data_IF_816805405929
#
_entry.id   IF_816805405929
#
_cell.length_a   1.000
_cell.length_b   1.000
_cell.length_c   1.000
_cell.angle_alpha   90.00
_cell.angle_beta   90.00
_cell.angle_gamma   90.00
#
_symmetry.space_group_name_H-M   'P 1'
#
loop_
_entity.id
_entity.type
_entity.pdbx_description
1 polymer ?
#
# COMPACT_ATOMS: atom_id res chain seq x y z
N UNK A 1 44.23 14.65 -9.94
CA UNK A 1 42.65 13.85 -9.27
C UNK A 1 41.99 15.13 -9.26
N UNK A 2 41.69 16.24 -9.69
CA UNK A 2 40.71 16.96 -9.67
C UNK A 2 39.76 17.55 -11.03
N UNK A 3 39.24 16.61 -11.30
CA UNK A 3 38.30 16.48 -12.44
C UNK A 3 36.68 15.93 -12.08
N UNK A 4 37.28 14.70 -10.92
CA UNK A 4 36.55 13.90 -10.26
C UNK A 4 35.41 14.82 -9.16
N UNK A 5 35.88 15.69 -8.52
CA UNK A 5 35.64 16.95 -7.45
C UNK A 5 34.24 17.97 -8.14
N UNK A 6 34.90 18.43 -9.81
CA UNK A 6 33.63 19.17 -9.81
C UNK A 6 32.41 18.53 -10.67
N UNK A 7 32.66 17.41 -11.17
CA UNK A 7 31.47 16.84 -11.76
C UNK A 7 30.73 16.58 -10.37
N UNK A 8 30.67 15.95 -9.28
CA UNK A 8 30.03 15.34 -8.03
C UNK A 8 29.09 16.98 -7.44
N UNK A 9 30.40 18.22 -7.22
CA UNK A 9 29.72 19.25 -6.96
C UNK A 9 28.51 19.70 -7.93
N UNK A 10 28.16 19.56 -9.46
CA UNK A 10 27.78 19.51 -10.75
C UNK A 10 26.45 18.87 -10.54
N UNK A 11 26.72 17.46 -10.25
CA UNK A 11 25.80 16.79 -10.14
C UNK A 11 24.47 17.05 -8.92
N UNK A 12 25.39 17.28 -7.92
CA UNK A 12 24.67 17.48 -6.41
C UNK A 12 24.08 19.00 -6.42
N UNK A 13 24.61 20.27 -7.24
CA UNK A 13 24.03 21.24 -7.30
C UNK A 13 23.12 21.50 -8.55
N UNK A 14 23.15 20.47 -9.57
CA UNK A 14 21.80 20.16 -10.45
C UNK A 14 20.66 19.18 -10.01
N UNK A 15 21.31 18.52 -9.07
CA UNK A 15 19.68 17.91 -8.70
C UNK A 15 19.09 18.95 -7.94
N UNK A 16 19.57 19.63 -6.69
CA UNK A 16 19.13 20.53 -5.69
C UNK A 16 18.60 21.73 -6.45
N UNK A 17 19.31 22.10 -7.41
CA UNK A 17 18.45 22.80 -8.08
C UNK A 17 17.24 22.94 -8.40
N UNK A 18 17.17 21.22 -9.74
CA UNK A 18 15.80 20.89 -9.76
C UNK A 18 15.13 20.52 -8.64
N UNK A 19 15.41 20.21 -7.80
CA UNK A 19 14.37 20.54 -6.79
C UNK A 19 13.45 21.37 -6.06
N UNK A 20 14.23 22.69 -6.01
CA UNK A 20 13.75 23.76 -5.93
C UNK A 20 13.43 25.01 -7.20
N UNK A 21 13.52 24.95 -8.39
CA UNK A 21 12.98 24.87 -9.27
C UNK A 21 11.61 23.87 -9.53
N UNK A 22 11.48 22.56 -9.05
CA UNK A 22 10.01 21.81 -8.55
C UNK A 22 9.24 22.06 -7.63
N UNK A 23 10.10 22.32 -6.79
CA UNK A 23 9.37 23.02 -5.18
C UNK A 23 8.73 24.43 -5.39
N UNK A 24 9.21 25.38 -6.13
CA UNK A 24 8.59 26.93 -6.63
C UNK A 24 8.16 26.71 -7.54
N UNK A 25 7.96 26.18 -8.87
CA UNK A 25 6.90 25.82 -9.93
C UNK A 25 5.48 25.08 -8.61
N UNK A 26 5.73 24.16 -8.14
CA UNK A 26 4.86 23.45 -7.57
C UNK A 26 4.32 24.30 -6.72
N UNK A 27 4.98 25.05 -5.84
CA UNK A 27 4.12 26.41 -4.62
C UNK A 27 3.36 27.17 -5.68
N UNK A 28 3.79 27.95 -6.65
CA UNK A 28 2.70 28.49 -7.34
C UNK A 28 2.00 28.06 -8.15
N UNK A 29 1.99 26.80 -8.90
CA UNK A 29 1.03 26.37 -9.52
C UNK A 29 -0.07 25.82 -8.49
N UNK A 30 0.11 25.58 -7.36
CA UNK A 30 -0.64 24.53 -6.09
C UNK A 30 -1.65 26.04 -5.47
N UNK A 31 -0.82 27.48 -5.47
CA UNK A 31 -1.58 28.86 -5.07
C UNK A 31 -2.88 29.19 -6.24
N UNK A 32 -2.22 28.75 -7.25
CA UNK A 32 -3.26 29.24 -8.43
C UNK A 32 -4.14 28.16 -8.78
N UNK A 33 -3.82 26.69 -8.63
CA UNK A 33 -4.66 25.49 -8.27
C UNK A 33 -5.70 25.71 -7.28
N UNK A 34 -5.05 26.31 -6.74
CA UNK A 34 -6.37 26.56 -5.18
C UNK A 34 -7.04 27.60 -5.94
N UNK A 35 -6.83 28.39 -6.39
CA UNK A 35 -7.77 29.78 -6.48
C UNK A 35 -8.64 29.31 -7.26
N UNK A 36 -8.35 28.54 -8.39
CA UNK A 36 -9.26 28.34 -9.55
C UNK A 36 -10.14 26.82 -9.63
N UNK A 37 -9.62 25.70 -8.56
CA UNK A 37 -10.52 24.71 -8.21
C UNK A 37 -11.16 24.60 -7.08
N UNK A 38 -11.49 25.57 -5.81
CA UNK A 38 -11.91 26.16 -4.97
C UNK A 38 -11.62 25.12 -3.38
N UNK A 39 -10.74 24.43 -3.90
CA UNK A 39 -10.11 24.16 -2.76
C UNK A 39 -8.83 23.10 -3.14
N UNK A 40 -7.89 22.71 -1.80
CA UNK A 40 -6.50 22.04 -1.99
C UNK A 40 -6.76 20.76 -2.47
N UNK A 41 -7.91 20.19 -2.21
CA UNK A 41 -7.88 18.76 -2.54
C UNK A 41 -8.16 18.68 -4.44
N UNK A 42 -8.76 19.52 -5.12
CA UNK A 42 -9.27 19.60 -6.10
C UNK A 42 -7.61 20.47 -6.85
N UNK A 43 -7.16 21.26 -5.95
CA UNK A 43 -6.23 21.49 -6.64
C UNK A 43 -4.47 20.70 -6.78
N UNK A 44 -4.38 19.83 -5.57
CA UNK A 44 -3.68 18.32 -5.62
C UNK A 44 -3.71 17.44 -6.78
N UNK A 45 -5.29 17.25 -7.21
CA UNK A 45 -5.49 16.18 -8.32
C UNK A 45 -4.63 16.92 -9.44
N UNK A 46 -5.19 18.05 -9.72
CA UNK A 46 -5.08 18.88 -10.97
C UNK A 46 -3.10 19.41 -11.45
N UNK A 47 -2.53 19.55 -10.09
CA UNK A 47 -1.49 19.26 -10.27
C UNK A 47 -0.62 17.75 -10.41
N UNK A 48 -1.06 16.92 -9.68
CA UNK A 48 -0.85 15.23 -9.91
C UNK A 48 -0.72 15.18 -11.37
N UNK A 49 -1.57 15.39 -11.88
CA UNK A 49 -2.29 15.07 -13.53
C UNK A 49 -0.94 16.44 -14.24
N UNK A 50 -0.55 16.95 -13.86
CA UNK A 50 0.03 18.21 -14.54
C UNK A 50 1.74 17.88 -14.58
N UNK A 51 2.05 17.42 -13.27
CA UNK A 51 3.51 17.18 -13.07
C UNK A 51 3.81 15.49 -13.55
N UNK A 52 2.65 14.91 -13.79
CA UNK A 52 2.79 13.28 -13.87
C UNK A 52 1.45 13.30 -15.18
N UNK A 53 2.27 13.98 -15.74
CA UNK A 53 1.41 13.80 -17.41
C UNK A 53 1.29 12.45 -17.95
N UNK A 54 0.08 11.62 -18.06
CA UNK A 54 -0.78 10.32 -18.51
C UNK A 54 0.11 10.60 -19.95
N UNK A 55 1.48 10.37 -20.07
CA UNK A 55 1.95 9.68 -21.18
C UNK A 55 1.43 8.25 -21.38
N UNK A 56 0.52 7.99 -22.27
CA UNK A 56 0.61 6.49 -22.75
C UNK A 56 0.08 5.56 -22.28
N UNK A 57 -1.07 5.15 -22.63
CA UNK A 57 -1.36 3.43 -22.14
C UNK A 57 -0.09 2.68 -22.61
N UNK A 58 0.78 2.59 -21.39
CA UNK A 58 2.34 1.44 -21.90
C UNK A 58 1.59 0.37 -21.84
N UNK A 59 1.46 -0.85 -22.92
CA UNK A 59 0.94 -1.81 -22.82
C UNK A 59 1.24 -2.94 -21.36
N UNK A 60 1.08 -3.19 -20.94
CA UNK A 60 1.37 -3.85 -19.86
C UNK A 60 2.04 -5.46 -20.31
N UNK A 61 3.33 -5.25 -20.55
CA UNK A 61 4.67 -6.72 -21.29
C UNK A 61 3.80 -7.69 -19.85
N UNK A 62 3.38 -8.80 -20.60
CA UNK A 62 3.27 -9.87 -19.62
C UNK A 62 4.18 -10.21 -18.64
N UNK A 63 4.03 -10.24 -17.88
CA UNK A 63 5.53 -11.61 -16.92
C UNK A 63 5.53 -12.85 -17.49
N UNK A 64 6.77 -12.59 -17.69
CA UNK A 64 7.62 -13.62 -18.34
C UNK A 64 6.88 -14.84 -17.39
N UNK A 65 7.01 -16.19 -17.38
CA UNK A 65 6.93 -17.32 -16.54
C UNK A 65 7.20 -17.36 -15.04
N UNK A 66 8.26 -16.62 -15.07
CA UNK A 66 8.95 -16.78 -13.40
C UNK A 66 8.35 -15.24 -13.07
N UNK A 67 8.17 -15.21 -11.78
CA UNK A 67 7.94 -13.95 -10.78
C UNK A 67 9.34 -14.12 -10.34
N UNK A 68 10.30 -12.54 -10.08
CA UNK A 68 11.09 -12.50 -9.70
C UNK A 68 11.24 -12.41 -8.53
N UNK A 69 10.49 -12.29 -7.63
CA UNK A 69 10.06 -11.58 -6.68
C UNK A 69 9.40 -13.20 -5.71
N UNK A 70 9.32 -14.21 -6.14
CA UNK A 70 9.07 -15.39 -5.69
C UNK A 70 10.10 -15.69 -4.51
N UNK A 71 9.02 -15.77 -3.34
CA UNK A 71 10.35 -16.55 -1.88
C UNK A 71 9.91 -17.59 -1.89
N UNK A 72 10.52 -18.47 -1.50
CA UNK A 72 10.53 -20.37 -0.68
C UNK A 72 9.45 -20.69 0.12
N UNK A 73 8.80 -21.17 0.25
CA UNK A 73 7.99 -21.38 1.41
C UNK A 73 8.80 -21.67 2.59
N UNK A 74 9.96 -22.12 2.67
CA UNK A 74 10.67 -22.09 4.35
C UNK A 74 11.17 -20.60 4.65
N UNK A 75 11.26 -19.77 3.23
CA UNK A 75 11.47 -17.97 4.04
C UNK A 75 10.39 -17.53 4.28
N UNK A 76 9.31 -18.01 3.35
CA UNK A 76 7.88 -17.29 4.29
C UNK A 76 7.57 -17.65 5.44
N UNK A 77 7.76 -18.78 6.20
CA UNK A 77 7.07 -19.72 7.29
C UNK A 77 8.60 -18.76 8.21
N UNK A 78 10.04 -18.67 8.19
CA UNK A 78 11.14 -18.32 8.66
C UNK A 78 10.67 -17.04 9.36
N UNK A 79 10.20 -15.79 8.34
CA UNK A 79 9.99 -14.30 7.98
C UNK A 79 8.65 -14.16 8.54
N UNK A 80 7.73 -15.31 8.90
CA UNK A 80 6.60 -15.33 9.95
C UNK A 80 6.86 -15.86 11.15
N UNK A 81 7.80 -16.71 11.69
CA UNK A 81 8.50 -16.78 13.14
C UNK A 81 9.03 -15.94 13.33
N UNK A 82 9.73 -15.17 12.70
CA UNK A 82 10.54 -14.19 12.96
C UNK A 82 9.66 -13.02 13.71
N UNK A 83 8.86 -12.78 12.85
CA UNK A 83 8.23 -11.48 12.62
C UNK A 83 6.90 -11.34 14.35
N UNK A 84 7.01 -13.58 14.69
CA UNK A 84 6.10 -13.58 15.77
C UNK A 84 6.60 -13.19 16.80
N UNK A 85 7.85 -14.05 17.13
CA UNK A 85 8.89 -13.80 17.71
C UNK A 85 9.45 -12.49 18.78
N UNK A 86 9.45 -11.67 17.80
CA UNK A 86 10.09 -10.30 17.71
C UNK A 86 9.23 -9.11 18.23
N UNK A 87 8.17 -9.37 17.51
CA UNK A 87 6.83 -8.54 18.17
C UNK A 87 5.59 -8.98 18.56
N UNK A 88 6.43 -10.61 19.61
CA UNK A 88 5.49 -11.01 20.65
C UNK A 88 4.18 -11.35 20.08
N UNK A 89 3.63 -11.61 19.16
CA UNK A 89 2.29 -12.29 18.28
C UNK A 89 1.84 -12.95 18.81
N UNK A 90 2.38 -13.71 19.83
CA UNK A 90 1.68 -15.09 20.54
C UNK A 90 0.93 -15.98 19.40
N UNK A 91 1.51 -16.17 18.01
CA UNK A 91 0.83 -17.14 17.38
C UNK A 91 1.54 -18.74 17.90
N UNK A 92 0.57 -19.91 18.17
CA UNK A 92 1.39 -21.09 18.61
C UNK A 92 1.93 -21.80 17.40
N UNK A 93 3.63 -22.33 17.94
CA UNK A 93 4.14 -23.01 16.84
C UNK A 93 4.01 -24.06 16.29
N UNK A 94 2.39 -24.55 16.59
CA UNK A 94 2.16 -25.55 15.76
C UNK A 94 1.37 -25.12 15.00
N UNK A 95 0.81 -23.89 15.10
CA UNK A 95 -0.20 -23.35 13.94
C UNK A 95 1.01 -23.02 12.99
N UNK A 96 2.06 -22.40 13.21
CA UNK A 96 3.37 -21.96 11.98
C UNK A 96 3.49 -23.27 11.12
N UNK A 97 3.65 -23.93 12.09
CA UNK A 97 4.21 -25.60 11.73
C UNK A 97 2.75 -26.54 10.57
N UNK A 98 2.17 -26.52 10.98
CA UNK A 98 0.77 -26.57 10.60
C UNK A 98 0.69 -25.72 8.94
N UNK A 99 0.68 -25.02 8.49
CA UNK A 99 0.93 -23.86 7.45
C UNK A 99 2.21 -24.82 6.66
N UNK A 100 2.89 -25.41 7.03
CA UNK A 100 4.10 -26.45 6.02
C UNK A 100 3.69 -27.29 5.62
N UNK A 101 2.38 -27.77 6.27
CA UNK A 101 1.83 -29.04 5.37
C UNK A 101 0.61 -29.14 4.53
N UNK A 102 0.36 -27.76 4.47
CA UNK A 102 -0.96 -26.98 3.66
C UNK A 102 -0.34 -26.28 2.87
N UNK A 103 0.42 -26.48 2.20
CA UNK A 103 1.07 -24.94 0.76
C UNK A 103 -0.16 -25.13 -0.53
N UNK A 104 -0.66 -23.75 -0.60
CA UNK A 104 -1.87 -24.00 -1.70
C UNK A 104 -0.35 -24.19 -3.10
N UNK A 105 -1.53 -24.43 -3.84
CA UNK A 105 -0.67 -24.85 -5.56
C UNK A 105 -0.93 -23.68 -5.92
N UNK A 106 0.20 -22.78 -6.60
CA UNK A 106 -0.09 -21.16 -7.20
C UNK A 106 -0.11 -21.32 -8.39
N UNK A 107 -1.31 -20.47 -8.70
CA UNK A 107 -1.84 -20.17 -10.42
C UNK A 107 -0.40 -20.09 -11.05
N UNK A 108 -0.39 -20.62 -12.40
CA UNK A 108 0.82 -19.62 -13.28
C UNK A 108 0.33 -18.82 -14.14
N UNK A 109 1.44 -18.24 -14.00
CA UNK A 109 1.11 -16.78 -15.15
C UNK A 109 0.92 -15.28 -14.11
N UNK A 110 1.33 -14.30 -14.39
CA UNK A 110 0.85 -12.85 -13.84
C UNK A 110 1.66 -12.78 -12.81
N UNK A 111 1.29 -11.35 -11.78
CA UNK A 111 2.29 -10.60 -10.54
C UNK A 111 1.46 -12.00 -9.34
N UNK A 112 1.45 -13.18 -9.30
CA UNK A 112 0.68 -14.02 -8.21
C UNK A 112 1.82 -14.09 -7.27
N UNK A 113 1.05 -13.98 -6.05
CA UNK A 113 1.79 -14.50 -4.91
C UNK A 113 0.93 -15.22 -3.78
N UNK A 114 1.88 -16.13 -3.10
CA UNK A 114 1.90 -16.66 -2.26
C UNK A 114 1.82 -15.71 -0.89
N UNK A 115 1.22 -15.70 0.06
CA UNK A 115 1.29 -14.78 1.29
C UNK A 115 0.30 -15.52 2.55
N UNK A 116 0.59 -14.40 3.34
CA UNK A 116 -0.64 -15.17 4.61
C UNK A 116 -1.37 -14.42 5.08
N UNK A 117 -2.90 -15.06 5.17
CA UNK A 117 -3.57 -13.69 6.03
C UNK A 117 -3.26 -13.64 7.48
N UNK A 118 -3.23 -13.21 8.43
CA UNK A 118 -2.35 -12.59 9.56
C UNK A 118 -3.26 -11.38 10.54
N UNK A 119 -4.77 -11.98 10.89
CA UNK A 119 -5.46 -11.10 11.68
C UNK A 119 -5.61 -11.73 13.41
N UNK A 120 -5.27 -10.69 13.96
CA UNK A 120 -5.74 -10.54 15.76
C UNK A 120 -6.77 -10.34 15.84
N UNK A 121 -7.33 -10.44 17.12
CA UNK A 121 -8.57 -10.18 18.14
C UNK A 121 -10.10 -10.06 17.11
N UNK A 122 -10.97 -9.82 17.51
CA UNK A 122 -12.03 -9.85 17.01
C UNK A 122 -12.95 -8.34 16.45
N UNK A 123 -14.24 -8.14 15.96
CA UNK A 123 -14.83 -6.84 15.36
C UNK A 123 -13.90 -5.78 15.42
N UNK A 124 -14.30 -4.44 15.49
CA UNK A 124 -13.72 -3.21 15.59
C UNK A 124 -12.47 -2.95 16.26
N UNK A 125 -12.07 -3.67 17.52
CA UNK A 125 -10.69 -3.69 18.50
C UNK A 125 -9.73 -4.55 17.53
N UNK A 126 -10.12 -5.56 17.25
CA UNK A 126 -9.35 -6.65 16.38
C UNK A 126 -9.07 -6.16 15.06
N UNK A 127 -9.30 -5.35 13.83
CA UNK A 127 -9.32 -4.92 12.94
C UNK A 127 -8.41 -3.82 13.31
N UNK A 128 -8.62 -3.03 14.12
CA UNK A 128 -7.52 -1.94 14.84
C UNK A 128 -6.18 -2.80 14.75
N UNK A 129 -6.14 -3.26 15.91
CA UNK A 129 -5.26 -4.03 16.39
C UNK A 129 -4.53 -4.92 15.07
N UNK A 130 -4.81 -5.53 13.98
CA UNK A 130 -4.72 -6.26 13.18
C UNK A 130 -3.58 -5.11 12.09
N UNK A 131 -4.53 -4.37 12.17
CA UNK A 131 -4.08 -3.20 11.16
C UNK A 131 -2.28 -2.48 11.89
N UNK A 132 -2.40 -1.83 12.74
CA UNK A 132 -1.43 -1.53 13.65
C UNK A 132 -0.10 -2.56 13.86
N UNK A 133 -0.17 -3.83 14.10
CA UNK A 133 0.64 -4.39 13.94
C UNK A 133 1.69 -4.91 13.15
N UNK A 134 0.89 -4.86 11.86
CA UNK A 134 1.25 -4.89 10.40
C UNK A 134 2.21 -3.19 9.96
N UNK A 135 1.37 -2.52 10.40
CA UNK A 135 2.32 -1.05 10.41
C UNK A 135 3.01 -1.54 11.09
N UNK A 136 3.50 -1.64 11.97
CA UNK A 136 5.02 -1.93 12.88
C UNK A 136 5.43 -2.51 12.80
N UNK A 137 5.18 -3.80 11.62
CA UNK A 137 5.83 -4.43 11.33
C UNK A 137 6.96 -4.28 10.02
N UNK A 138 5.83 -3.42 9.25
CA UNK A 138 6.43 -2.93 7.85
C UNK A 138 7.41 -1.85 8.37
N UNK A 139 7.16 -0.80 9.47
CA UNK A 139 8.18 0.21 10.18
C UNK A 139 9.56 -0.69 10.04
N UNK A 140 9.37 -1.60 11.23
CA UNK A 140 10.58 -2.59 11.30
C UNK A 140 11.33 -2.95 10.03
N UNK A 141 10.68 -3.43 8.94
CA UNK A 141 11.83 -3.67 7.92
C UNK A 141 12.05 -2.81 7.20
N UNK A 142 11.44 -1.41 6.65
CA UNK A 142 11.76 -0.35 5.84
C UNK A 142 12.30 0.41 6.67
N UNK A 143 12.20 0.66 8.29
CA UNK A 143 12.91 1.55 9.19
C UNK A 143 12.99 3.11 8.11
N UNK A 144 13.36 3.86 8.75
CA UNK A 144 13.78 5.74 7.86
C UNK A 144 13.39 5.41 6.52
N UNK A 145 12.97 4.73 5.95
CA UNK A 145 12.63 4.54 4.59
C UNK A 145 11.39 4.49 4.69
N UNK A 146 10.28 4.05 6.03
CA UNK A 146 8.99 4.36 5.78
C UNK A 146 8.38 5.23 6.46
N UNK A 147 7.50 5.83 5.58
CA UNK A 147 6.28 6.70 6.00
C UNK A 147 4.96 6.51 5.81
N UNK A 148 4.35 6.43 7.14
CA UNK A 148 2.56 6.52 7.52
C UNK A 148 2.00 8.07 6.74
N UNK A 149 1.02 8.10 6.64
CA UNK A 149 0.29 9.06 6.47
C UNK A 149 -0.20 9.31 8.06
N UNK A 150 0.16 10.43 8.83
CA UNK A 150 -0.37 10.88 9.82
C UNK A 150 -1.86 11.07 9.84
N UNK A 151 -3.05 10.77 9.15
CA UNK A 151 -4.24 10.99 9.25
C UNK A 151 -5.03 9.78 8.76
N UNK A 152 -4.08 8.92 8.14
CA UNK A 152 -4.30 7.31 8.15
C UNK A 152 -4.61 6.54 9.39
N UNK A 153 -5.49 7.02 10.31
CA UNK A 153 -5.66 6.45 11.97
C UNK A 153 -6.47 5.01 11.68
N UNK A 154 -6.22 4.11 12.94
CA UNK A 154 -6.82 2.76 13.07
C UNK A 154 -7.89 2.89 13.93
N UNK A 155 -8.99 2.39 14.17
CA UNK A 155 -9.66 2.81 15.51
C UNK A 155 -10.62 3.43 15.87
N UNK A 156 -11.10 3.71 17.25
CA UNK A 156 -11.84 4.73 17.04
C UNK A 156 -11.14 6.29 17.36
N UNK A 157 -11.64 7.72 16.74
CA UNK A 157 -10.41 9.04 17.10
C UNK A 157 -11.68 9.91 17.43
N UNK A 158 -11.80 11.34 18.04
CA UNK A 158 -12.35 12.22 18.19
C UNK A 158 -12.76 13.09 16.87
N UNK A 159 -14.11 13.18 16.96
CA UNK A 159 -14.26 13.71 15.79
C UNK A 159 -15.76 14.82 16.05
N UNK A 160 -15.91 16.10 15.73
CA UNK A 160 -16.71 17.35 16.60
C UNK A 160 -17.80 16.12 17.70
N UNK A 161 -17.21 16.27 18.64
CA UNK A 161 -17.50 15.66 20.29
C UNK A 161 -17.95 14.19 19.83
N UNK A 162 -17.95 13.12 18.93
CA UNK A 162 -17.97 12.01 19.06
C UNK A 162 -16.67 11.11 18.55
N UNK A 163 -16.85 9.71 19.04
CA UNK A 163 -15.38 8.82 18.78
C UNK A 163 -16.15 8.59 17.46
N UNK A 164 -15.53 8.56 16.62
CA UNK A 164 -15.11 7.64 15.14
C UNK A 164 -14.64 6.91 15.17
N UNK A 165 -15.03 5.90 13.71
CA UNK A 165 -14.07 4.59 13.46
C UNK A 165 -13.39 5.14 12.71
N UNK A 166 -12.03 4.92 12.11
CA UNK A 166 -11.23 5.49 10.89
C UNK A 166 -10.77 4.77 10.07
N UNK A 167 -10.78 3.08 10.43
CA UNK A 167 -10.72 1.93 9.27
C UNK A 167 -11.96 0.79 9.62
N UNK A 168 -12.63 0.37 8.61
CA UNK A 168 -13.49 -0.64 8.17
C UNK A 168 -12.92 -1.48 7.44
N UNK A 169 -13.51 -3.07 7.43
CA UNK A 169 -13.28 -3.75 6.61
C UNK A 169 -14.60 -3.20 5.70
N UNK A 170 -14.14 -3.67 4.64
CA UNK A 170 -15.60 -3.29 3.48
C UNK A 170 -16.76 -4.42 3.70
N UNK A 171 -16.33 -5.72 4.18
CA UNK A 171 -17.35 -6.31 4.19
C UNK A 171 -18.11 -6.55 5.87
N UNK A 172 -17.15 -5.06 6.62
CA UNK A 172 -17.36 -5.21 7.86
C UNK A 172 -16.86 -5.79 9.20
N UNK A 173 -16.47 -4.95 10.02
CA UNK A 173 -15.42 -5.61 11.26
C UNK A 173 -16.26 -6.87 11.84
N UNK A 174 -17.16 -7.08 11.87
CA UNK A 174 -17.78 -8.34 12.70
C UNK A 174 -17.45 -9.64 11.52
N UNK A 175 -16.67 -9.51 10.38
CA UNK A 175 -16.21 -10.80 9.59
C UNK A 175 -14.83 -11.25 9.93
N UNK A 176 -14.10 -10.10 10.60
CA UNK A 176 -12.82 -10.07 11.38
C UNK A 176 -12.63 -10.81 12.33
N UNK A 177 -11.87 -12.16 12.63
CA UNK A 177 -11.79 -13.48 13.28
C UNK A 177 -9.99 -13.65 13.13
N UNK A 178 -9.65 -13.77 14.02
CA UNK A 178 -8.12 -13.61 14.41
C UNK A 178 -7.97 -15.32 13.65
N UNK A 179 -6.73 -14.99 12.88
CA UNK A 179 -6.62 -16.02 11.96
C UNK A 179 -5.27 -16.09 11.33
N UNK A 180 -4.41 -17.32 11.18
CA UNK A 180 -3.44 -17.65 10.31
C UNK A 180 -2.98 -18.28 9.06
N UNK A 181 -3.33 -17.69 7.98
CA UNK A 181 -3.55 -19.07 7.06
C UNK A 181 -2.47 -18.45 5.86
N UNK A 182 -2.19 -19.64 4.84
CA UNK A 182 -2.17 -18.91 3.25
C UNK A 182 -3.10 -17.79 2.73
N UNK A 183 -2.82 -17.42 2.04
CA UNK A 183 -3.76 -16.52 0.91
C UNK A 183 -2.94 -16.59 -0.57
N UNK A 184 -3.74 -16.59 -1.57
CA UNK A 184 -2.83 -16.38 -2.57
C UNK A 184 -3.25 -14.96 -3.39
N UNK A 185 -2.38 -13.98 -3.59
CA UNK A 185 -3.03 -13.06 -3.83
C UNK A 185 -2.20 -12.62 -5.84
N UNK A 186 -3.24 -11.98 -6.08
CA UNK A 186 -3.35 -11.24 -7.72
C UNK A 186 -3.58 -10.07 -7.43
N UNK A 187 -1.83 -9.54 -7.99
CA UNK A 187 -1.30 -7.82 -7.95
C UNK A 187 -2.01 -7.41 -9.38
N UNK A 188 -1.55 -7.92 -10.10
CA UNK A 188 -2.26 -7.72 -11.46
C UNK A 188 -3.44 -7.34 -11.55
N UNK A 189 -4.29 -7.89 -11.03
CA UNK A 189 -6.06 -7.84 -11.36
C UNK A 189 -6.32 -6.17 -10.63
N UNK A 190 -7.36 -5.90 -11.78
CA UNK A 190 -8.47 -4.60 -11.94
C UNK A 190 -6.82 -3.15 -12.02
N UNK A 191 -5.65 -3.42 -12.29
CA UNK A 191 -5.16 -2.42 -12.92
C UNK A 191 -5.48 -1.37 -13.87
N UNK A 192 -6.40 -1.96 -14.84
CA UNK A 192 -7.27 -1.10 -15.52
C UNK A 192 -8.60 -1.28 -15.01
N UNK A 193 -9.06 -0.33 -14.91
CA UNK A 193 -10.40 0.00 -14.00
C UNK A 193 -10.85 1.13 -13.77
N UNK A 194 -12.26 1.56 -14.23
CA UNK A 194 -12.77 2.88 -13.91
C UNK A 194 -13.03 3.76 -12.71
N UNK A 195 -12.73 2.47 -11.62
CA UNK A 195 -12.25 3.25 -9.99
C UNK A 195 -12.28 1.65 -9.23
N UNK A 196 -11.84 2.24 -8.20
CA UNK A 196 -11.61 1.07 -6.75
C UNK A 196 -12.69 0.69 -6.84
N UNK A 197 -13.52 1.41 -6.25
CA UNK A 197 -15.31 1.03 -5.74
C UNK A 197 -15.92 -0.06 -7.15
N UNK A 198 -15.63 0.27 -8.33
CA UNK A 198 -16.23 -0.98 -9.18
C UNK A 198 -15.73 -1.97 -9.21
N UNK A 199 -14.44 -2.15 -8.64
CA UNK A 199 -13.64 -3.36 -8.80
C UNK A 199 -13.53 -4.00 -7.21
N UNK A 200 -13.34 -3.39 -6.37
CA UNK A 200 -13.74 -3.89 -5.39
C UNK A 200 -14.59 -4.63 -4.31
N UNK A 201 -14.29 -5.74 -3.93
CA UNK A 201 -15.85 -6.78 -3.43
C UNK A 201 -14.87 -8.04 -2.35
N UNK A 202 -15.85 -8.77 -1.85
CA UNK A 202 -15.52 -9.58 -1.22
C UNK A 202 -14.09 -10.43 -1.05
N UNK A 203 -13.69 -10.45 -1.94
CA UNK A 203 -12.09 -11.08 -2.47
C UNK A 203 -11.36 -10.07 -2.72
N UNK A 204 -11.47 -8.57 -2.31
CA UNK A 204 -10.55 -7.80 -2.32
C UNK A 204 -9.31 -7.39 -0.99
N UNK A 205 -8.45 -7.59 -1.37
CA UNK A 205 -7.01 -7.73 -0.01
C UNK A 205 -7.18 -7.00 1.09
N UNK A 206 -7.20 -7.08 2.08
CA UNK A 206 -7.34 -6.07 3.59
C UNK A 206 -5.97 -6.40 3.97
N UNK A 207 -5.59 -7.18 5.14
CA UNK A 207 -4.78 -7.19 6.14
C UNK A 207 -3.37 -8.03 4.84
N UNK A 208 -3.99 -8.71 4.20
CA UNK A 208 -2.97 -9.28 3.17
C UNK A 208 -2.08 -8.90 2.58
N UNK A 209 -2.80 -7.40 2.13
CA UNK A 209 -1.56 -6.53 1.56
C UNK A 209 -0.31 -5.78 2.78
N UNK A 210 -0.98 -5.34 3.30
CA UNK A 210 0.05 -5.47 4.54
C UNK A 210 1.11 -6.52 4.84
N UNK A 211 0.69 -7.36 5.28
CA UNK A 211 1.14 -8.70 5.32
C UNK A 211 2.42 -8.96 3.95
N UNK A 212 1.86 -8.91 3.14
CA UNK A 212 2.18 -8.86 1.74
C UNK A 212 3.74 -7.95 1.37
N UNK A 213 3.20 -6.49 1.95
CA UNK A 213 3.90 -5.77 1.71
C UNK A 213 5.11 -5.73 2.76
N UNK A 214 5.40 -6.37 4.09
CA UNK A 214 6.97 -6.72 4.76
C UNK A 214 7.43 -8.26 4.54
N UNK A 215 6.89 -9.12 3.92
CA UNK A 215 6.43 -10.01 3.39
C UNK A 215 7.63 -10.22 2.22
N UNK A 216 7.52 -9.25 1.30
CA UNK A 216 8.19 -9.20 -0.09
C UNK A 216 8.53 -7.67 -0.23
N UNK A 217 9.71 -7.30 0.51
CA UNK A 217 10.09 -5.89 0.51
C UNK A 217 11.00 -5.48 -0.74
N UNK A 218 11.27 -6.02 -1.37
CA UNK A 218 11.93 -5.94 -2.77
C UNK A 218 11.29 -5.62 -3.66
N UNK A 219 9.99 -5.99 -3.59
CA UNK A 219 8.93 -6.15 -4.37
C UNK A 219 8.67 -4.58 -4.36
N UNK A 220 7.90 -4.10 -3.54
CA UNK A 220 7.78 -2.82 -2.56
C UNK A 220 8.46 -1.79 -3.27
N UNK A 221 10.04 -1.86 -3.18
CA UNK A 221 11.31 -1.29 -3.49
C UNK A 221 11.51 -1.11 -4.83
N UNK A 222 10.69 -1.92 -5.67
CA UNK A 222 10.89 -2.06 -7.34
C UNK A 222 9.50 -1.23 -7.77
N UNK A 223 8.67 -0.93 -7.17
CA UNK A 223 7.48 0.01 -7.30
C UNK A 223 7.75 0.90 -8.01
N UNK A 224 7.82 1.05 -9.58
CA UNK A 224 7.97 1.81 -10.89
C UNK A 224 6.87 2.55 -11.18
N UNK A 225 5.55 2.04 -10.99
CA UNK A 225 4.19 2.17 -11.51
C UNK A 225 3.78 2.25 -12.97
N UNK A 226 5.21 1.39 -13.53
CA UNK A 226 5.38 1.29 -14.84
C UNK A 226 5.24 -0.52 -15.50
N UNK A 227 5.84 -1.14 -14.29
CA UNK A 227 5.76 -2.70 -14.53
C UNK A 227 4.85 -3.15 -12.82
N UNK A 228 6.13 -2.42 -11.78
CA UNK A 228 5.29 -2.86 -10.30
C UNK A 228 4.40 -1.70 -10.01
N UNK A 229 2.97 -2.00 -10.00
CA UNK A 229 2.14 -0.86 -9.23
C UNK A 229 2.25 -0.41 -7.93
N UNK A 230 1.49 0.67 -7.62
CA UNK A 230 1.51 0.56 -6.67
C UNK A 230 0.32 0.22 -6.26
N UNK A 231 -0.19 -0.11 -4.43
CA UNK A 231 -0.98 -1.26 -4.45
C UNK A 231 -2.64 -0.53 -3.26
N UNK A 232 -3.29 -0.95 -3.76
CA UNK A 232 -4.59 -0.52 -2.59
C UNK A 232 -5.23 -1.74 -1.92
N UNK A 233 -5.18 -1.62 -0.65
CA UNK A 233 -5.99 -2.20 0.34
C UNK A 233 -7.71 -2.39 0.01
N UNK A 234 -8.00 -2.48 -1.28
CA UNK A 234 -9.72 -2.54 -1.53
C UNK A 234 -9.98 -3.23 -0.50
N UNK A 235 -9.62 -3.81 0.18
CA UNK A 235 -10.71 -4.57 1.26
C UNK A 235 -10.96 -3.87 2.46
N UNK A 236 -10.74 -2.61 2.67
CA UNK A 236 -10.64 -1.24 3.46
C UNK A 236 -11.40 -0.35 2.67
N UNK A 237 -12.15 -0.13 4.04
CA UNK A 237 -12.41 1.47 3.64
C UNK A 237 -12.04 2.48 4.90
N UNK A 238 -11.74 3.57 4.57
CA UNK A 238 -11.11 5.13 5.65
C UNK A 238 -12.13 5.96 5.58
N UNK A 239 -12.41 6.31 7.21
CA UNK A 239 -12.71 7.57 7.02
C UNK A 239 -11.82 8.93 7.75
N UNK A 240 -11.34 9.56 6.50
CA UNK A 240 -10.23 10.70 7.40
C UNK A 240 -10.61 11.98 7.78
N UNK A 241 -10.41 12.33 8.63
CA UNK A 241 -10.07 13.53 9.67
C UNK A 241 -10.91 15.11 8.54
N UNK A 242 -10.37 14.89 7.52
CA UNK A 242 -10.23 16.57 7.17
C UNK A 242 -11.13 16.40 5.68
N UNK A 243 -11.84 15.30 5.58
CA UNK A 243 -12.42 14.86 3.52
C UNK A 243 -13.94 15.87 4.43
N UNK A 244 -14.12 16.65 4.25
CA UNK A 244 -15.66 17.35 4.27
C UNK A 244 -16.35 16.79 3.19
N UNK A 245 -16.48 15.60 3.03
CA UNK A 245 -17.41 15.02 1.81
C UNK A 245 -17.54 13.56 1.69
N UNK A 246 -17.73 12.71 2.48
CA UNK A 246 -17.91 11.20 2.58
C UNK A 246 -17.42 10.47 3.79
N UNK A 247 -17.99 9.85 4.64
CA UNK A 247 -17.60 8.63 5.69
C UNK A 247 -16.92 8.09 5.43
N UNK A 248 -16.65 7.58 4.39
CA UNK A 248 -15.46 6.49 4.15
C UNK A 248 -15.59 5.80 2.55
N UNK A 249 -15.24 7.10 1.77
CA UNK A 249 -14.37 7.18 0.41
C UNK A 249 -13.36 6.53 0.70
N UNK A 250 -12.62 6.95 1.33
CA UNK A 250 -10.74 6.41 0.94
C UNK A 250 -10.20 4.82 1.18
N UNK A 251 -9.27 4.44 0.49
CA UNK A 251 -8.52 3.09 0.79
C UNK A 251 -7.10 2.99 1.59
N UNK A 252 -6.89 2.40 2.32
CA UNK A 252 -5.28 2.16 2.66
C UNK A 252 -4.00 2.07 1.04
N UNK A 253 -3.02 2.56 0.91
CA UNK A 253 -3.02 2.25 -0.29
C UNK A 253 -1.21 2.56 0.13
N UNK A 254 -0.70 1.04 -0.37
CA UNK A 254 1.21 1.12 -0.32
C UNK A 254 2.02 1.80 -1.22
N UNK A 255 2.53 2.93 -1.71
CA UNK A 255 3.48 3.27 -2.81
C UNK A 255 4.84 3.40 -2.79
N UNK A 256 5.86 3.95 -3.61
CA UNK A 256 7.10 4.50 -3.42
C UNK A 256 6.96 5.67 -4.02
N UNK A 257 7.68 6.83 -3.01
CA UNK A 257 7.55 7.84 -3.31
C UNK A 257 9.05 8.45 -3.34
N UNK A 258 9.79 8.31 -4.73
CA UNK A 258 11.16 8.58 -4.38
C UNK A 258 11.65 7.06 -3.98
N UNK A 259 12.19 6.83 -2.91
CA UNK A 259 13.20 6.07 -2.39
C UNK A 259 12.12 5.76 -1.42
N UNK A 260 11.56 6.16 -0.60
CA UNK A 260 10.09 5.93 0.53
C UNK A 260 9.57 5.16 0.16
N UNK A 261 9.24 4.14 0.71
CA UNK A 261 7.84 3.55 1.07
C UNK A 261 6.65 3.98 1.94
N UNK A 262 5.71 4.69 1.07
CA UNK A 262 4.77 5.27 1.88
C UNK A 262 3.51 4.29 2.51
N UNK A 263 2.71 4.18 2.96
CA UNK A 263 1.34 3.61 3.64
C UNK A 263 0.57 5.28 4.10
N UNK A 264 0.16 5.42 3.00
CA UNK A 264 -1.24 6.60 2.55
C UNK A 264 -2.59 6.25 2.78
N UNK A 265 -3.84 7.23 2.39
CA UNK A 265 -4.72 7.33 2.05
C UNK A 265 -5.02 6.92 0.13
N UNK A 266 -5.46 6.47 -0.12
CA UNK A 266 -6.16 6.82 -1.40
C UNK A 266 -7.62 7.13 -1.98
N UNK A 267 -7.94 7.52 -2.90
CA UNK A 267 -8.90 7.63 -3.18
C UNK A 267 -9.18 6.77 -4.21
N UNK A 268 -10.87 6.39 -4.14
CA UNK A 268 -12.04 5.31 -4.27
C UNK A 268 -11.81 6.24 -6.03
N UNK A 269 -11.90 7.20 -6.52
CA UNK A 269 -12.15 7.18 -8.02
C UNK A 269 -10.96 7.33 -8.76
N UNK A 270 -9.86 6.49 -8.35
CA UNK A 270 -8.29 6.61 -8.68
C UNK A 270 -8.62 5.50 -9.98
N UNK A 271 -8.71 6.18 -11.21
CA UNK A 271 -8.95 5.58 -12.51
C UNK A 271 -7.12 5.79 -13.22
N UNK A 272 -6.30 5.48 -12.32
CA UNK A 272 -5.25 5.35 -12.31
C UNK A 272 -4.36 3.87 -12.92
N UNK A 273 -3.96 3.26 -13.96
CA UNK A 273 -3.35 2.44 -13.61
C UNK A 273 -1.59 2.29 -13.33
N UNK A 274 -1.10 3.12 -13.08
CA UNK A 274 -0.14 2.71 -12.11
C UNK A 274 -0.06 2.04 -10.56
N UNK A 275 -1.40 1.97 -10.32
CA UNK A 275 -1.75 1.45 -9.01
C UNK A 275 -2.87 0.36 -9.46
N UNK A 276 -2.75 -0.26 -8.83
CA UNK A 276 -3.84 -1.94 -8.59
C UNK A 276 -4.73 -2.03 -7.47
N UNK A 277 -5.91 -2.81 -7.68
CA UNK A 277 -6.71 -3.15 -6.40
C UNK A 277 -6.32 -4.85 -6.24
N UNK A 278 -5.55 -5.05 -5.48
CA UNK A 278 -5.26 -6.37 -5.72
C UNK A 278 -6.40 -7.43 -5.39
N UNK A 279 -6.52 -8.94 -5.83
CA UNK A 279 -7.59 -9.69 -5.17
C UNK A 279 -6.97 -11.22 -4.51
N UNK A 280 -7.43 -11.65 -3.74
CA UNK A 280 -7.40 -13.01 -3.65
C UNK A 280 -7.61 -14.24 -4.23
N UNK A 281 -6.98 -15.20 -5.03
CA UNK A 281 -7.47 -16.41 -5.82
C UNK A 281 -7.63 -17.49 -4.38
N UNK A 282 -8.93 -18.33 -4.83
CA UNK A 282 -9.51 -19.26 -3.94
C UNK A 282 -9.49 -20.69 -4.81
#
# INVERSE_FOLDING_TARGET
MTTRLLDDVFSKGFETLRLLIFHSNFTVKLGDAIRAKGGVDRALCALHREFFPIETVVPVQPHVDNNPYELPVEVKLAALRRANDEEGWGIPVETINGLAENVPVLPKGGLVFLSFRIRFGEGDEGVALTFERHVDRINAVFGEKFSRWPLLLSGKHPSNDESVERLQLLNGNHTHKPIVEWCVIDLDTHRERKSITAVRGPKSVADELFVFTWLFPDYIRDINYEMEPGLFAGGYKLNIPESVGGPWMYVPCVNLNLVSTHLIAGWRDNDDSRYSVPTLIE
#
